data_IF_393185110011
#
_entry.id   IF_393185110011
#
_cell.length_a   1.000
_cell.length_b   1.000
_cell.length_c   1.000
_cell.angle_alpha   90.00
_cell.angle_beta   90.00
_cell.angle_gamma   90.00
#
_symmetry.space_group_name_H-M   'P 1'
#
loop_
_entity.id
_entity.type
_entity.pdbx_description
1 polymer ?
#
# COMPACT_ATOMS: atom_id res chain seq x y z
N UNK A 1 -1.81 16.57 0.65
CA UNK A 1 -3.24 16.86 -0.59
C UNK A 1 -4.60 16.92 0.20
N UNK A 2 -5.15 16.00 1.05
CA UNK A 2 -6.25 15.82 1.97
C UNK A 2 -6.55 17.41 2.25
N UNK A 3 -5.61 18.27 3.18
CA UNK A 3 -5.83 19.27 3.89
C UNK A 3 -6.14 20.69 2.46
N UNK A 4 -4.77 20.41 1.44
CA UNK A 4 -5.42 21.33 0.40
C UNK A 4 -6.56 21.40 0.04
N UNK A 5 -7.23 19.97 -0.52
CA UNK A 5 -8.32 20.12 -1.11
C UNK A 5 -9.46 20.23 -0.50
N UNK A 6 -9.58 20.04 1.36
CA UNK A 6 -10.77 20.22 1.84
C UNK A 6 -10.29 22.22 2.62
N UNK A 7 -9.39 22.28 2.06
CA UNK A 7 -9.52 24.27 2.36
C UNK A 7 -10.13 24.73 1.24
N UNK A 8 -9.57 24.54 -0.25
CA UNK A 8 -10.50 24.64 -1.30
C UNK A 8 -12.29 24.71 -1.04
N UNK A 9 -12.70 23.53 -0.24
CA UNK A 9 -14.06 23.21 -0.33
C UNK A 9 -15.00 24.13 0.74
N UNK A 10 -14.02 24.42 2.29
CA UNK A 10 -14.22 25.46 2.76
C UNK A 10 -14.34 27.07 1.98
N UNK A 11 -13.30 26.83 1.44
CA UNK A 11 -13.14 28.34 0.55
C UNK A 11 -14.32 28.98 -0.28
N UNK A 12 -14.78 27.84 -0.44
CA UNK A 12 -15.89 27.65 -1.87
C UNK A 12 -17.22 27.81 -1.31
N UNK A 13 -17.47 28.24 -0.04
CA UNK A 13 -18.97 28.34 0.50
C UNK A 13 -19.62 27.68 0.43
N UNK A 14 -19.61 25.86 -0.26
CA UNK A 14 -20.95 25.57 -1.22
C UNK A 14 -21.40 24.66 0.10
N UNK A 15 -20.42 24.54 1.54
CA UNK A 15 -21.16 23.81 2.41
C UNK A 15 -21.93 24.84 3.70
N UNK A 16 -22.59 24.69 4.16
CA UNK A 16 -22.72 25.11 5.87
C UNK A 16 -21.68 25.25 6.60
N UNK A 17 -21.59 26.29 7.32
CA UNK A 17 -20.46 26.43 8.06
C UNK A 17 -20.67 24.98 9.39
N UNK A 18 -19.12 24.49 9.29
CA UNK A 18 -19.29 23.18 10.20
C UNK A 18 -19.80 21.95 10.00
N UNK A 19 -19.96 21.76 8.79
CA UNK A 19 -20.43 20.65 8.15
C UNK A 19 -19.65 19.91 7.09
N UNK A 20 -17.80 20.54 6.96
CA UNK A 20 -17.10 19.99 6.56
C UNK A 20 -15.87 20.38 8.02
N UNK A 21 -15.19 19.66 8.57
CA UNK A 21 -14.08 19.53 9.33
C UNK A 21 -13.20 18.25 8.87
N UNK A 22 -11.49 19.38 9.44
CA UNK A 22 -10.61 18.07 9.15
C UNK A 22 -9.86 18.35 10.43
N UNK A 23 -9.17 17.17 11.23
CA UNK A 23 -8.45 17.22 11.98
C UNK A 23 -6.66 16.96 11.28
N UNK A 24 -5.83 17.42 11.11
CA UNK A 24 -4.67 17.10 10.83
C UNK A 24 -3.72 16.08 11.89
N UNK A 25 -3.53 15.09 12.01
CA UNK A 25 -2.57 14.04 13.20
C UNK A 25 -3.26 13.52 14.41
N UNK A 26 -3.16 13.19 15.15
CA UNK A 26 -3.98 12.33 16.40
C UNK A 26 -5.23 12.78 16.06
N UNK A 27 -6.10 11.83 15.98
CA UNK A 27 -7.28 12.26 16.42
C UNK A 27 -7.67 12.38 17.98
N UNK A 28 -6.60 11.86 18.81
CA UNK A 28 -6.50 12.26 20.57
C UNK A 28 -8.43 11.24 21.03
N UNK A 29 -8.81 11.85 21.97
CA UNK A 29 -9.73 11.50 22.34
C UNK A 29 -11.53 11.47 21.70
N UNK A 30 -11.16 11.90 20.31
CA UNK A 30 -12.72 12.21 19.64
C UNK A 30 -13.88 11.26 19.96
N UNK A 31 -13.09 10.16 19.49
CA UNK A 31 -13.88 9.37 19.68
C UNK A 31 -14.78 9.21 20.87
N UNK A 32 -14.31 9.13 21.91
CA UNK A 32 -15.12 9.73 23.17
C UNK A 32 -16.42 10.89 23.52
N UNK A 33 -16.55 11.40 22.73
CA UNK A 33 -17.55 12.32 22.24
C UNK A 33 -18.73 11.55 21.51
N UNK A 34 -18.64 10.67 20.63
CA UNK A 34 -19.63 10.22 20.11
C UNK A 34 -20.75 9.59 20.64
N UNK A 35 -22.03 9.70 20.35
CA UNK A 35 -23.23 9.28 20.14
C UNK A 35 -23.80 8.35 19.27
N UNK A 36 -25.44 8.28 19.82
CA UNK A 36 -25.73 6.98 18.94
C UNK A 36 -26.82 7.60 17.83
N UNK A 37 -26.44 9.14 17.53
CA UNK A 37 -26.90 9.55 16.01
C UNK A 37 -25.57 9.55 14.96
N UNK A 38 -24.18 9.20 15.71
CA UNK A 38 -23.25 9.63 15.05
C UNK A 38 -22.94 8.45 14.15
N UNK A 39 -21.69 8.48 13.08
CA UNK A 39 -21.50 7.07 12.33
C UNK A 39 -20.04 7.11 12.27
N UNK A 40 -19.16 6.23 13.38
CA UNK A 40 -17.47 6.52 12.86
C UNK A 40 -17.13 5.12 11.27
N UNK A 41 -16.60 5.78 10.45
CA UNK A 41 -16.39 4.84 8.94
C UNK A 41 -14.52 4.95 9.34
N UNK A 42 -14.10 3.70 9.44
CA UNK A 42 -12.29 3.98 9.15
C UNK A 42 -12.26 2.57 7.91
N UNK A 43 -10.75 3.42 7.20
CA UNK A 43 -9.96 2.94 6.63
C UNK A 43 -9.09 3.13 7.26
N UNK A 44 -8.13 1.32 7.04
CA UNK A 44 -6.72 1.20 7.14
C UNK A 44 -6.44 0.05 7.90
N UNK A 45 -5.74 -0.05 8.62
CA UNK A 45 -4.82 -1.52 9.10
C UNK A 45 -6.09 -2.15 9.78
N UNK A 46 -6.25 -3.44 9.85
CA UNK A 46 -7.73 -4.38 10.65
C UNK A 46 -7.27 -4.28 12.21
N UNK A 47 -5.58 -4.03 12.78
CA UNK A 47 -5.72 -3.91 13.71
C UNK A 47 -6.44 -2.65 14.61
N UNK A 48 -6.02 -1.24 14.30
CA UNK A 48 -6.39 -0.04 14.04
C UNK A 48 -7.99 -0.72 14.20
N UNK A 49 -8.37 -0.61 13.18
CA UNK A 49 -9.68 -0.26 13.05
C UNK A 49 -10.49 -1.50 14.33
N UNK A 50 -9.97 -3.19 14.48
CA UNK A 50 -10.55 -3.40 15.94
C UNK A 50 -10.02 -2.63 17.12
N UNK A 51 -9.18 -2.38 17.37
CA UNK A 51 -9.21 -1.60 18.48
C UNK A 51 -9.67 -0.35 18.72
N UNK A 52 -10.28 0.54 17.62
CA UNK A 52 -10.80 1.68 17.45
C UNK A 52 -12.60 1.15 17.90
N UNK A 53 -13.20 0.28 17.29
CA UNK A 53 -14.13 -0.72 17.23
C UNK A 53 -14.56 -1.11 18.65
N UNK A 54 -13.66 -1.34 19.29
CA UNK A 54 -13.39 -2.04 20.77
C UNK A 54 -13.63 -0.68 22.07
N UNK A 55 -13.84 0.99 21.13
CA UNK A 55 -13.66 1.90 22.23
C UNK A 55 -15.17 1.85 22.99
N UNK A 56 -15.21 2.42 23.67
CA UNK A 56 -16.16 2.46 24.74
C UNK A 56 -17.26 3.01 24.87
N UNK A 57 -17.05 4.38 24.38
CA UNK A 57 -18.38 5.43 23.65
C UNK A 57 -19.38 4.91 22.45
N UNK A 58 -18.41 3.91 22.48
CA UNK A 58 -19.00 3.38 20.31
C UNK A 58 -19.88 2.23 20.71
N UNK A 59 -19.34 1.21 21.95
CA UNK A 59 -20.03 0.29 22.22
C UNK A 59 -21.53 0.25 23.18
N UNK A 60 -20.69 1.38 24.44
CA UNK A 60 -22.27 1.91 25.36
C UNK A 60 -23.16 3.13 24.46
N UNK A 61 -22.87 4.03 23.38
CA UNK A 61 -23.63 4.44 22.40
C UNK A 61 -24.41 3.40 21.05
N UNK A 62 -24.00 2.52 21.35
CA UNK A 62 -24.18 1.38 20.21
C UNK A 62 -24.01 2.62 18.62
N UNK A 63 -22.69 2.89 18.73
CA UNK A 63 -22.64 3.52 17.44
C UNK A 63 -22.59 3.14 16.36
N UNK A 64 -22.84 3.09 15.24
CA UNK A 64 -22.64 2.50 13.85
C UNK A 64 -21.00 2.53 13.58
N UNK A 65 -20.37 2.02 13.16
CA UNK A 65 -19.10 1.27 12.65
C UNK A 65 -18.96 0.95 11.70
N UNK A 66 -18.61 1.47 10.52
CA UNK A 66 -17.96 0.78 9.12
C UNK A 66 -16.22 0.89 9.29
N UNK A 67 -15.67 -0.39 8.56
CA UNK A 67 -15.13 -0.73 8.72
C UNK A 67 -13.76 -1.36 7.62
N UNK A 68 -13.55 -0.62 6.69
CA UNK A 68 -12.55 -1.00 5.26
C UNK A 68 -11.16 -1.44 5.91
N UNK A 69 -10.38 -2.84 5.81
CA UNK A 69 -9.24 -2.72 6.29
C UNK A 69 -8.89 -3.86 5.99
N UNK A 70 -7.74 -3.69 5.42
CA UNK A 70 -6.72 -4.82 4.73
C UNK A 70 -6.97 -5.30 3.56
N UNK A 71 -6.51 -5.48 2.73
CA UNK A 71 -6.50 -6.56 1.44
C UNK A 71 -5.22 -6.60 1.11
N UNK A 72 -5.11 -8.29 0.21
CA UNK A 72 -4.18 -9.10 -0.74
C UNK A 72 -4.67 -9.46 -1.75
N UNK A 73 -5.12 -8.47 -2.82
CA UNK A 73 -5.08 -8.38 -3.77
C UNK A 73 -4.38 -9.50 -4.97
N UNK A 74 -5.23 -10.19 -6.33
CA UNK A 74 -3.47 -10.82 -6.87
C UNK A 74 -3.94 -10.52 -8.11
N UNK A 75 -3.04 -10.89 -9.03
CA UNK A 75 -3.49 -11.18 -10.19
C UNK A 75 -2.86 -12.87 -10.60
N UNK A 76 -3.33 -13.28 -11.76
CA UNK A 76 -3.05 -14.76 -12.23
C UNK A 76 -2.37 -15.17 -13.45
N UNK A 77 -1.62 -15.43 -14.04
CA UNK A 77 -1.18 -15.03 -15.45
C UNK A 77 -1.53 -16.80 -15.74
N UNK A 78 -2.51 -16.70 -16.72
CA UNK A 78 -2.86 -17.89 -17.73
C UNK A 78 -1.59 -18.41 -18.23
N UNK A 79 -1.91 -20.02 -18.27
CA UNK A 79 -1.04 -20.92 -18.47
C UNK A 79 -0.38 -20.53 -20.14
N UNK A 80 -1.44 -20.29 -21.05
CA UNK A 80 -1.49 -20.07 -22.18
C UNK A 80 -0.57 -18.82 -22.41
N UNK A 81 -0.06 -17.49 -21.43
CA UNK A 81 0.17 -16.65 -22.05
C UNK A 81 1.63 -16.93 -21.75
N UNK A 82 2.32 -16.39 -23.09
CA UNK A 82 4.40 -16.47 -23.24
C UNK A 82 4.48 -14.89 -23.66
N UNK A 83 5.76 -15.26 -23.93
CA UNK A 83 6.23 -13.52 -23.80
C UNK A 83 5.56 -12.85 -25.44
N UNK A 84 5.72 -13.72 -26.06
CA UNK A 84 5.02 -13.56 -27.56
C UNK A 84 3.82 -13.07 -27.37
N UNK A 85 2.75 -13.55 -26.67
CA UNK A 85 1.58 -12.54 -26.16
C UNK A 85 1.27 -11.64 -25.76
N UNK A 86 0.43 -10.44 -26.03
CA UNK A 86 -0.04 -9.00 -25.87
C UNK A 86 -0.07 -9.15 -24.40
N UNK A 87 -0.97 -10.12 -23.93
CA UNK A 87 -1.07 -10.16 -22.12
C UNK A 87 -0.44 -10.42 -21.39
N UNK A 88 1.32 -10.81 -21.83
CA UNK A 88 2.33 -10.69 -21.02
C UNK A 88 3.02 -9.79 -21.19
N UNK A 89 3.21 -8.52 -21.69
CA UNK A 89 3.76 -7.45 -21.43
C UNK A 89 2.64 -6.75 -20.59
N UNK A 90 1.03 -6.26 -20.93
CA UNK A 90 0.25 -6.14 -20.10
C UNK A 90 0.30 -6.54 -18.39
N UNK A 91 0.28 -7.81 -18.30
CA UNK A 91 0.49 -8.25 -17.00
C UNK A 91 2.14 -7.70 -16.29
N UNK A 92 3.04 -7.60 -16.85
CA UNK A 92 4.37 -7.03 -16.20
C UNK A 92 3.97 -5.57 -15.80
N UNK A 93 3.27 -4.93 -16.94
CA UNK A 93 2.97 -3.61 -16.54
C UNK A 93 2.10 -3.55 -16.21
N UNK A 94 1.19 -3.89 -15.74
CA UNK A 94 0.33 -3.90 -14.03
C UNK A 94 1.02 -4.22 -13.13
N UNK A 95 1.62 -5.37 -13.00
CA UNK A 95 2.16 -5.28 -11.86
C UNK A 95 3.07 -4.42 -11.09
N UNK A 96 3.92 -3.47 -12.26
CA UNK A 96 5.15 -2.68 -11.78
C UNK A 96 4.51 -1.40 -11.40
N UNK A 97 3.41 -0.94 -11.97
CA UNK A 97 2.16 0.11 -12.07
C UNK A 97 1.81 0.22 -10.27
N UNK A 98 1.21 -1.28 -10.31
CA UNK A 98 0.30 -1.68 -8.70
C UNK A 98 1.62 -1.18 -7.89
N UNK A 99 3.02 -1.81 -7.97
CA UNK A 99 3.62 -1.70 -7.45
C UNK A 99 4.14 -0.24 -6.82
N UNK A 100 4.33 0.44 -8.21
CA UNK A 100 5.31 1.90 -8.15
C UNK A 100 4.34 3.11 -7.78
N UNK A 101 3.34 2.74 -8.20
CA UNK A 101 1.87 4.09 -7.88
C UNK A 101 1.74 4.70 -6.75
N UNK A 102 1.68 5.49 -6.26
CA UNK A 102 1.38 6.08 -4.76
C UNK A 102 2.86 5.36 -4.18
N UNK A 103 3.74 4.86 -4.33
CA UNK A 103 4.80 3.97 -3.57
C UNK A 103 3.69 2.23 -3.06
N UNK A 104 3.14 1.97 -4.19
CA UNK A 104 2.48 0.64 -3.74
C UNK A 104 1.94 1.25 -2.61
N UNK A 105 0.85 2.36 -1.72
CA UNK A 105 0.43 2.49 -1.12
C UNK A 105 -0.95 2.92 -1.79
N UNK A 106 -1.85 1.90 -2.50
CA UNK A 106 -3.39 1.49 -1.99
C UNK A 106 -3.49 0.08 -2.12
N UNK A 107 -4.89 -0.06 -1.57
CA UNK A 107 -6.20 -0.97 -0.82
C UNK A 107 -6.28 -1.83 -2.54
N UNK A 108 -5.68 -1.51 -3.39
CA UNK A 108 -6.16 -2.22 -4.71
C UNK A 108 -5.22 -2.17 -5.25
N UNK A 109 -3.43 -2.57 -4.49
CA UNK A 109 -2.42 -2.88 -4.85
C UNK A 109 -2.41 -4.43 -5.22
N UNK A 110 -1.58 -5.11 -6.10
CA UNK A 110 -1.72 -6.13 -6.65
C UNK A 110 -0.36 -6.49 -5.23
N UNK A 111 -0.65 -7.29 -4.28
CA UNK A 111 0.09 -8.01 -3.43
C UNK A 111 0.82 -9.66 -3.85
N UNK A 112 -0.12 -10.01 -4.53
CA UNK A 112 0.19 -11.65 -4.81
C UNK A 112 0.07 -11.63 -6.43
N UNK A 113 1.27 -12.31 -6.57
CA UNK A 113 1.18 -12.52 -8.07
C UNK A 113 1.13 -14.28 -7.99
N UNK A 114 -0.12 -15.00 -8.83
CA UNK A 114 0.33 -15.88 -9.23
C UNK A 114 0.36 -16.49 -10.21
N UNK A 115 1.57 -17.01 -10.87
CA UNK A 115 1.71 -17.42 -12.49
C UNK A 115 2.40 -19.43 -12.34
N UNK A 116 1.88 -19.65 -13.42
CA UNK A 116 2.66 -21.43 -13.41
C UNK A 116 3.75 -21.74 -13.18
N UNK A 117 4.40 -22.79 -12.30
CA UNK A 117 5.58 -22.97 -12.31
C UNK A 117 6.81 -22.85 -13.28
N UNK A 118 6.20 -23.59 -14.10
CA UNK A 118 6.97 -23.85 -15.34
C UNK A 118 7.40 -21.79 -15.96
N UNK A 119 6.55 -21.27 -15.37
CA UNK A 119 7.01 -19.70 -16.49
C UNK A 119 7.69 -18.40 -15.01
N UNK A 120 7.62 -18.90 -13.61
CA UNK A 120 8.15 -18.32 -12.67
C UNK A 120 9.55 -17.95 -13.05
N UNK A 121 10.54 -18.50 -13.40
CA UNK A 121 12.03 -17.26 -13.44
C UNK A 121 11.97 -16.31 -14.89
N UNK A 122 10.70 -16.99 -15.59
CA UNK A 122 11.08 -16.14 -16.81
C UNK A 122 10.37 -14.44 -16.10
N UNK A 123 8.82 -14.74 -15.47
CA UNK A 123 8.00 -13.59 -15.01
C UNK A 123 8.83 -13.12 -14.03
N UNK A 124 10.02 -13.34 -13.41
CA UNK A 124 10.60 -13.18 -12.11
C UNK A 124 11.65 -12.04 -13.00
N UNK A 125 12.21 -12.22 -13.81
CA UNK A 125 13.10 -11.83 -14.47
C UNK A 125 12.59 -10.57 -15.24
N UNK A 126 10.88 -10.71 -16.12
CA UNK A 126 10.59 -9.62 -16.37
C UNK A 126 9.97 -8.65 -15.96
N UNK A 127 9.44 -9.17 -14.78
CA UNK A 127 9.11 -8.08 -13.44
C UNK A 127 10.68 -7.25 -13.08
N UNK A 128 11.65 -8.01 -12.94
CA UNK A 128 12.93 -7.25 -12.28
C UNK A 128 13.44 -6.29 -13.24
N UNK A 129 13.51 -6.29 -14.35
CA UNK A 129 14.01 -5.69 -15.27
C UNK A 129 13.14 -4.69 -15.64
N UNK A 130 11.83 -4.84 -15.39
CA UNK A 130 10.66 -3.66 -15.27
C UNK A 130 10.75 -2.59 -14.40
N UNK A 131 10.95 -3.17 -13.29
CA UNK A 131 11.18 -2.61 -11.69
C UNK A 131 12.46 -1.67 -11.77
N UNK A 132 13.69 -1.74 -12.58
CA UNK A 132 14.36 -1.52 -12.63
C UNK A 132 14.43 -0.51 -13.59
N UNK A 133 13.78 0.15 -14.27
CA UNK A 133 13.32 1.54 -14.71
C UNK A 133 12.73 2.02 -14.16
N UNK A 134 12.40 1.73 -12.79
CA UNK A 134 11.47 3.23 -12.04
C UNK A 134 12.47 4.31 -11.15
N UNK A 135 12.76 5.22 -11.15
CA UNK A 135 13.08 6.00 -10.99
C UNK A 135 12.59 6.95 -10.02
N UNK A 136 13.39 6.96 -8.30
CA UNK A 136 12.74 6.77 -7.29
C UNK A 136 13.27 8.19 -6.92
N UNK A 137 12.72 9.41 -6.55
CA UNK A 137 12.99 10.63 -5.66
C UNK A 137 11.65 11.45 -5.60
N UNK A 138 12.39 12.99 -6.17
CA UNK A 138 11.53 14.20 -5.74
C UNK A 138 10.24 13.91 -6.64
N UNK A 139 9.38 13.99 -6.26
CA UNK A 139 8.03 13.82 -7.46
C UNK A 139 7.74 15.20 -8.15
N UNK A 140 8.59 16.65 -7.81
CA UNK A 140 8.75 17.58 -8.78
C UNK A 140 9.36 17.20 -10.07
N UNK A 141 10.46 16.29 -9.96
CA UNK A 141 11.34 15.84 -11.35
C UNK A 141 10.39 15.11 -12.29
N UNK A 142 10.46 15.44 -13.04
CA UNK A 142 9.70 14.99 -14.43
C UNK A 142 9.77 13.48 -15.27
N UNK A 143 10.59 13.21 -14.41
CA UNK A 143 11.74 11.67 -14.99
C UNK A 143 11.30 10.79 -13.69
N UNK A 144 10.84 11.16 -12.44
CA UNK A 144 10.65 10.07 -11.29
C UNK A 144 9.33 9.99 -11.67
N UNK A 145 9.18 8.67 -11.42
CA UNK A 145 7.74 7.90 -11.29
C UNK A 145 7.12 6.74 -10.20
N UNK A 146 8.22 6.97 -8.56
CA UNK A 146 7.89 6.94 -7.80
C UNK A 146 8.57 7.40 -6.47
N UNK A 147 7.49 8.34 -5.88
CA UNK A 147 7.95 9.21 -4.73
C UNK A 147 8.21 8.12 -3.15
N UNK A 148 8.65 9.02 -2.25
CA UNK A 148 8.59 8.23 -1.00
C UNK A 148 7.14 7.44 -0.16
N UNK A 149 7.39 7.12 0.58
CA UNK A 149 5.91 6.43 1.35
C UNK A 149 5.79 8.02 2.06
N UNK A 150 4.15 7.61 2.61
CA UNK A 150 3.67 9.38 3.75
C UNK A 150 4.69 9.35 4.37
N UNK A 151 5.42 8.41 5.43
CA UNK A 151 6.55 9.31 6.52
C UNK A 151 6.97 7.94 6.64
N UNK A 152 7.74 7.90 7.74
CA UNK A 152 8.61 7.28 8.10
C UNK A 152 8.18 5.90 8.66
N UNK A 153 7.40 5.94 9.74
CA UNK A 153 6.21 5.14 10.56
C UNK A 153 5.81 4.15 9.81
N UNK A 154 5.22 4.55 8.61
CA UNK A 154 4.74 3.90 7.20
C UNK A 154 6.42 2.90 6.45
N UNK A 155 7.00 3.33 6.52
CA UNK A 155 8.32 3.29 6.08
C UNK A 155 8.86 1.86 7.03
N UNK A 156 8.56 1.95 8.53
CA UNK A 156 8.89 1.36 9.11
C UNK A 156 7.97 0.18 9.58
N UNK A 157 6.88 0.27 9.31
CA UNK A 157 5.89 -0.79 9.02
C UNK A 157 6.19 -1.77 8.07
N UNK A 158 6.05 -1.43 7.01
CA UNK A 158 6.28 -2.13 5.45
C UNK A 158 7.47 -3.16 6.03
N UNK A 159 8.76 -2.41 6.33
CA UNK A 159 9.83 -3.40 6.85
C UNK A 159 9.28 -4.22 7.66
N UNK A 160 8.70 -4.08 8.75
CA UNK A 160 7.93 -5.37 9.74
C UNK A 160 7.30 -6.03 8.91
N UNK A 161 6.58 -5.37 8.20
CA UNK A 161 5.65 -6.64 7.01
C UNK A 161 6.38 -7.38 6.66
N UNK A 162 7.27 -6.77 5.58
CA UNK A 162 8.13 -7.92 4.91
C UNK A 162 9.10 -8.71 5.45
N UNK A 163 9.27 -8.95 7.15
CA UNK A 163 10.44 -9.54 8.34
C UNK A 163 9.45 -10.67 8.23
N UNK A 164 8.37 -10.06 7.77
CA UNK A 164 6.86 -11.61 8.60
C UNK A 164 6.93 -11.96 7.09
N UNK A 165 7.07 -11.60 5.89
CA UNK A 165 6.47 -12.54 4.85
C UNK A 165 8.12 -13.19 4.05
N UNK A 166 9.24 -12.68 4.95
CA UNK A 166 10.57 -13.52 4.83
C UNK A 166 10.14 -14.44 5.71
N UNK A 167 9.55 -15.26 6.35
CA UNK A 167 9.57 -16.73 6.98
C UNK A 167 9.20 -17.88 5.99
N UNK A 168 8.56 -17.67 4.75
CA UNK A 168 8.26 -18.10 3.83
C UNK A 168 8.19 -18.01 2.43
N UNK A 169 9.36 -16.80 2.25
CA UNK A 169 9.58 -16.22 0.86
C UNK A 169 10.81 -15.52 1.23
N UNK A 170 11.76 -14.92 -0.58
CA UNK A 170 12.99 -14.62 -0.49
C UNK A 170 12.97 -13.55 -1.40
N UNK A 171 13.97 -12.60 -1.24
CA UNK A 171 13.45 -10.91 -1.47
C UNK A 171 14.26 -11.41 -2.99
N UNK A 172 13.71 -11.05 -4.49
CA UNK A 172 14.27 -11.38 -5.88
C UNK A 172 14.71 -10.64 -6.17
N UNK A 173 14.18 -9.00 -5.76
CA UNK A 173 14.22 -7.81 -6.29
C UNK A 173 14.66 -6.98 -5.36
N UNK A 174 15.11 -5.86 -5.16
CA UNK A 174 15.15 -4.52 -4.71
C UNK A 174 15.91 -5.18 -3.80
N UNK A 175 15.99 -4.00 -2.84
CA UNK A 175 17.03 -3.94 -0.89
C UNK A 175 16.44 -2.68 -0.25
N UNK A 176 16.28 -3.81 1.33
CA UNK A 176 15.62 -3.23 2.36
C UNK A 176 16.70 -1.75 2.72
N UNK A 177 18.15 -2.11 2.67
CA UNK A 177 19.13 -0.99 3.16
C UNK A 177 19.68 -0.10 2.10
N UNK A 178 19.36 -0.08 1.17
CA UNK A 178 19.70 0.93 0.10
C UNK A 178 18.79 1.61 -1.25
N UNK A 179 18.78 2.39 -1.11
CA UNK A 179 18.09 3.02 -2.18
C UNK A 179 18.77 4.27 -2.97
N UNK A 180 18.47 4.32 -4.33
CA UNK A 180 19.38 5.35 -5.06
C UNK A 180 17.71 6.57 -5.41
N UNK A 181 18.09 7.74 -5.07
CA UNK A 181 17.16 8.78 -5.30
C UNK A 181 17.23 9.98 -6.39
N UNK A 182 16.63 10.20 -6.94
CA UNK A 182 16.97 11.58 -7.94
C UNK A 182 16.43 13.01 -7.45
N UNK A 183 16.88 13.91 -7.16
CA UNK A 183 16.64 15.15 -6.91
C UNK A 183 15.75 15.18 -4.94
N UNK A 184 16.75 14.25 -4.46
CA UNK A 184 16.61 14.06 -3.08
C UNK A 184 17.21 13.64 -1.84
N UNK A 185 16.92 13.61 -0.65
CA UNK A 185 18.17 12.91 0.27
C UNK A 185 16.93 11.74 0.48
N UNK A 186 18.25 10.56 1.04
CA UNK A 186 17.50 9.28 0.74
C UNK A 186 17.28 9.36 2.50
N UNK A 187 18.05 9.82 3.43
CA UNK A 187 18.11 9.44 4.28
C UNK A 187 16.94 10.55 5.41
N UNK A 188 16.40 11.76 4.62
CA UNK A 188 15.67 12.73 4.97
C UNK A 188 13.96 12.48 4.55
N UNK A 189 13.80 11.21 3.36
CA UNK A 189 12.87 10.65 3.22
C UNK A 189 12.37 9.30 3.25
N UNK A 190 11.19 9.24 3.27
CA UNK A 190 10.53 7.61 3.78
C UNK A 190 10.65 7.28 2.17
N UNK A 191 11.90 7.21 1.77
CA UNK A 191 12.24 6.58 0.59
C UNK A 191 12.59 4.79 0.75
N UNK A 192 11.93 3.99 -0.44
CA UNK A 192 12.05 2.22 -0.29
C UNK A 192 12.17 2.20 -1.66
N UNK A 193 12.86 1.17 -1.70
CA UNK A 193 13.14 -0.16 -3.17
C UNK A 193 11.80 -0.21 -3.20
N UNK A 194 11.16 -0.53 -4.33
CA UNK A 194 10.13 -1.73 -4.95
C UNK A 194 10.77 -3.25 -4.39
N UNK A 195 10.09 -4.15 -3.75
CA UNK A 195 10.44 -5.07 -3.54
C UNK A 195 9.61 -6.42 -3.93
N UNK A 196 10.42 -7.08 -4.69
CA UNK A 196 9.72 -8.51 -5.12
C UNK A 196 9.77 -9.68 -4.56
N UNK A 197 9.01 -10.20 -3.50
CA UNK A 197 9.19 -11.53 -2.94
C UNK A 197 8.96 -12.62 -4.06
N UNK A 198 9.81 -13.84 -3.51
CA UNK A 198 9.45 -15.46 -4.91
C UNK A 198 9.10 -16.68 -3.23
N UNK A 199 7.64 -16.96 -3.69
CA UNK A 199 7.49 -18.53 -2.66
C UNK A 199 7.41 -19.03 -3.54
N UNK A 200 8.33 -20.39 -3.70
CA UNK A 200 7.90 -21.85 -4.33
C UNK A 200 6.96 -22.50 -3.66
N UNK A 201 6.42 -22.36 -2.56
CA UNK A 201 5.64 -23.68 -2.26
C UNK A 201 4.13 -22.73 -1.56
N UNK A 202 3.08 -21.91 -2.57
CA UNK A 202 2.40 -20.87 -1.96
C UNK A 202 1.29 -21.73 -1.27
N UNK A 203 0.96 -23.23 -1.45
CA UNK A 203 -0.01 -23.75 -0.07
C UNK A 203 0.45 -23.70 1.37
N UNK A 204 1.69 -23.98 1.41
CA UNK A 204 2.27 -23.69 2.82
C UNK A 204 2.75 -22.20 3.63
N UNK A 205 2.58 -21.60 2.42
CA UNK A 205 3.13 -19.79 2.89
C UNK A 205 1.87 -18.90 3.42
N UNK A 206 2.02 -19.50 4.61
CA UNK A 206 0.66 -18.62 5.44
C UNK A 206 0.55 -17.14 5.52
N UNK A 207 1.74 -16.37 5.63
CA UNK A 207 2.36 -15.12 5.69
C UNK A 207 1.80 -14.75 4.21
N UNK A 208 2.40 -14.90 2.96
CA UNK A 208 1.76 -14.49 2.05
C UNK A 208 -0.08 -14.49 1.43
N UNK A 209 -1.05 -15.18 2.34
CA UNK A 209 -2.20 -15.03 1.86
C UNK A 209 -2.66 -14.09 3.72
N UNK A 210 -1.79 -13.48 4.41
CA UNK A 210 -2.26 -13.28 5.86
C UNK A 210 -1.50 -12.04 6.13
N UNK A 211 -0.12 -11.08 5.35
CA UNK A 211 0.26 -10.31 5.99
C UNK A 211 0.16 -9.39 4.49
N UNK A 212 -0.36 -8.08 5.11
CA UNK A 212 -0.05 -7.28 3.94
C UNK A 212 0.84 -5.88 4.09
N UNK A 213 1.85 -5.93 3.37
CA UNK A 213 2.82 -5.08 3.10
C UNK A 213 2.17 -3.54 2.53
N UNK A 214 1.83 -2.19 3.64
CA UNK A 214 1.39 -1.03 2.56
C UNK A 214 2.46 -0.79 1.76
N UNK A 215 3.10 -1.40 1.00
CA UNK A 215 4.11 -0.14 0.19
C UNK A 215 4.33 -0.60 -0.84
N UNK A 216 5.65 -0.43 -1.45
CA UNK A 216 6.27 -1.10 -2.85
C UNK A 216 6.47 -2.18 -2.75
N UNK A 217 5.49 -3.35 -2.64
CA UNK A 217 5.99 -4.87 -1.85
C UNK A 217 4.88 -5.97 -3.13
N UNK A 218 5.07 -6.80 -3.58
CA UNK A 218 4.43 -7.96 -3.98
C UNK A 218 5.49 -9.11 -3.85
#
# INVERSE_FOLDING_TARGET
LTEAVVKEIIASKILPEGALQLICGSAGDLLNHVNSQDVVTFTGSASTGLMLKQNKYILENNVPFNMEADSLNCIVLGQDVTPETPEWDIFIKEIRKEMTLKAGQRCTGIRRIFVPESKLEKVRKAIGASLSQTVIGNPLNEKVRMGSLAGETQRSEVKTQIQKLLASSQIVYGSLDSIQVVDADSQKGAFMSPILLMNTKPFEAKEAHEVEAFGPVS
#
